data_IF_632381431143
#
_entry.id   IF_632381431143
#
_cell.length_a   1.000
_cell.length_b   1.000
_cell.length_c   1.000
_cell.angle_alpha   90.00
_cell.angle_beta   90.00
_cell.angle_gamma   90.00
#
_symmetry.space_group_name_H-M   'P 1'
#
loop_
_entity.id
_entity.type
_entity.pdbx_description
1 polymer ?
#
# COMPACT_ATOMS: atom_id res chain seq x y z
N UNK A 1 -20.85 2.23 0.71
CA UNK A 1 -19.43 2.14 1.08
C UNK A 1 -19.19 3.29 2.08
N UNK A 2 -18.17 3.37 2.49
CA UNK A 2 -17.02 4.40 2.78
C UNK A 2 -16.97 5.57 1.89
N UNK A 3 -17.21 6.82 1.44
CA UNK A 3 -16.33 7.50 0.54
C UNK A 3 -15.39 7.71 1.25
N UNK A 4 -14.38 7.55 2.02
CA UNK A 4 -13.17 7.07 2.33
C UNK A 4 -12.60 5.81 1.66
N UNK A 5 -13.18 4.65 1.90
CA UNK A 5 -13.28 3.74 1.12
C UNK A 5 -13.20 3.72 -0.47
N UNK A 6 -13.70 4.24 -0.91
CA UNK A 6 -13.94 3.99 -2.29
C UNK A 6 -12.94 5.11 -2.93
N UNK A 7 -12.72 6.26 -2.66
CA UNK A 7 -11.45 6.79 -3.10
C UNK A 7 -10.41 6.58 -2.45
N UNK A 8 -9.85 5.18 -1.67
CA UNK A 8 -8.81 4.81 -1.35
C UNK A 8 -9.03 3.76 -2.70
N UNK A 9 -9.74 3.25 -2.72
CA UNK A 9 -9.93 1.75 -3.93
C UNK A 9 -9.60 2.26 -5.14
N UNK A 10 -9.68 3.80 -5.70
CA UNK A 10 -9.65 4.59 -6.73
C UNK A 10 -8.11 4.51 -6.84
N UNK A 11 -7.23 5.39 -5.68
CA UNK A 11 -6.17 5.12 -5.49
C UNK A 11 -5.00 3.99 -6.07
N UNK A 12 -5.84 3.11 -5.10
CA UNK A 12 -5.12 1.33 -5.07
C UNK A 12 -5.21 1.51 -7.16
N UNK A 13 -6.41 1.90 -7.63
CA UNK A 13 -6.61 1.04 -9.20
C UNK A 13 -5.68 1.86 -9.70
N UNK A 14 -5.35 3.34 -9.61
CA UNK A 14 -4.33 4.03 -10.56
C UNK A 14 -2.95 3.81 -10.03
N UNK A 15 -2.70 2.96 -8.78
CA UNK A 15 -1.25 2.86 -8.54
C UNK A 15 -1.04 1.40 -9.05
N UNK A 16 -2.13 0.43 -9.46
CA UNK A 16 -1.91 -0.97 -10.08
C UNK A 16 -1.96 -0.37 -11.50
N UNK A 17 -2.83 0.14 -12.17
CA UNK A 17 -2.47 0.30 -13.28
C UNK A 17 -1.41 0.86 -14.13
N UNK A 18 -0.22 1.85 -12.88
CA UNK A 18 1.11 1.71 -13.45
C UNK A 18 1.81 1.01 -13.90
N UNK A 19 1.74 -0.43 -13.35
CA UNK A 19 2.57 -1.30 -13.58
C UNK A 19 3.70 -1.14 -12.60
N UNK A 20 4.73 -2.04 -13.10
CA UNK A 20 5.80 -2.04 -12.39
C UNK A 20 6.58 -0.76 -11.75
N UNK A 21 6.25 -0.76 -10.27
CA UNK A 21 6.70 0.91 -9.54
C UNK A 21 7.97 0.98 -9.18
N UNK A 22 9.28 1.27 -9.79
CA UNK A 22 10.50 0.92 -8.97
C UNK A 22 10.51 1.05 -7.36
N UNK A 23 11.30 0.70 -6.84
CA UNK A 23 11.43 0.66 -5.71
C UNK A 23 11.82 1.89 -5.12
N UNK A 24 10.98 2.92 -4.16
CA UNK A 24 11.76 4.36 -3.26
C UNK A 24 13.03 3.53 -2.32
N UNK A 25 13.08 2.87 -1.59
CA UNK A 25 14.12 2.58 -0.97
C UNK A 25 14.92 0.91 -0.69
N UNK A 26 15.53 0.52 -0.35
CA UNK A 26 15.82 -0.84 -0.66
C UNK A 26 16.37 -1.32 0.82
N UNK A 27 14.98 -2.26 1.16
CA UNK A 27 15.06 -2.80 2.78
C UNK A 27 13.58 -3.50 3.02
N UNK A 28 13.38 -4.03 4.22
CA UNK A 28 12.25 -4.80 4.05
C UNK A 28 11.33 -4.15 4.37
N UNK A 29 11.23 -2.58 4.31
CA UNK A 29 9.65 -1.97 4.55
C UNK A 29 9.47 -1.34 2.93
N UNK A 30 10.46 -1.87 2.13
CA UNK A 30 10.32 -1.16 0.52
C UNK A 30 9.06 -1.25 0.05
N UNK A 31 8.75 -1.95 0.18
CA UNK A 31 6.89 -2.35 -0.42
C UNK A 31 6.29 -1.34 -0.06
N UNK A 32 6.00 -1.40 1.60
CA UNK A 32 4.90 -0.29 2.19
C UNK A 32 5.41 0.77 1.91
N UNK A 33 6.63 1.07 1.74
CA UNK A 33 7.08 2.66 1.12
C UNK A 33 6.91 3.33 -0.26
N UNK A 34 6.69 2.12 -0.91
CA UNK A 34 6.68 2.33 -2.01
C UNK A 34 5.23 2.50 -2.36
N UNK A 35 4.50 1.43 -1.98
CA UNK A 35 2.69 1.83 -2.12
C UNK A 35 2.17 2.77 -1.50
N UNK A 36 2.67 3.20 -0.19
CA UNK A 36 1.93 4.60 0.37
C UNK A 36 2.80 5.96 -0.50
N UNK A 37 3.95 6.08 -1.03
CA UNK A 37 4.62 7.05 -1.95
C UNK A 37 3.47 6.82 -3.04
N UNK A 38 3.58 5.96 -3.73
CA UNK A 38 2.64 5.67 -4.91
C UNK A 38 1.09 6.04 -4.87
N UNK A 39 0.48 5.63 -3.80
CA UNK A 39 -0.62 6.11 -3.03
C UNK A 39 -0.75 8.17 -2.57
N UNK A 40 0.30 8.41 -2.96
CA UNK A 40 0.32 9.89 -2.61
C UNK A 40 0.11 10.23 -0.45
N UNK A 41 0.37 9.17 -0.20
CA UNK A 41 0.19 9.00 1.55
C UNK A 41 1.38 9.14 2.17
N UNK A 42 1.61 9.67 2.94
CA UNK A 42 3.23 10.34 3.85
C UNK A 42 3.03 9.61 4.88
N UNK A 43 4.23 8.51 4.75
CA UNK A 43 4.78 7.83 5.91
C UNK A 43 3.93 8.71 7.18
N UNK A 44 3.25 8.44 8.22
CA UNK A 44 3.58 8.74 9.38
C UNK A 44 4.35 7.80 10.63
N UNK A 45 5.19 8.35 11.46
CA UNK A 45 5.80 7.40 12.45
C UNK A 45 5.02 7.69 13.61
N UNK A 46 3.80 7.25 13.82
CA UNK A 46 2.61 7.94 14.59
C UNK A 46 1.80 6.49 14.62
N UNK A 47 1.04 6.09 15.83
CA UNK A 47 0.35 5.20 15.72
C UNK A 47 -0.95 5.27 15.39
N UNK A 48 -0.76 6.25 14.28
CA UNK A 48 -2.39 6.86 13.73
C UNK A 48 -2.61 5.95 12.44
N UNK A 49 -3.70 5.73 12.33
CA UNK A 49 -4.30 5.07 10.95
C UNK A 49 -3.47 5.65 9.55
N UNK A 50 -2.74 4.96 8.27
CA UNK A 50 -2.63 5.52 7.47
C UNK A 50 -2.71 6.17 6.31
N UNK A 51 -4.22 6.09 6.59
CA UNK A 51 -5.49 6.73 5.74
C UNK A 51 -6.99 6.97 6.19
N UNK A 52 -7.15 8.15 6.67
CA UNK A 52 -8.67 8.56 7.12
C UNK A 52 -8.90 7.33 7.99
N UNK A 53 -8.33 6.49 8.92
CA UNK A 53 -9.09 5.72 9.69
C UNK A 53 -8.68 4.29 9.20
N UNK A 54 -8.23 4.16 7.74
CA UNK A 54 -7.64 3.29 7.39
C UNK A 54 -6.38 2.48 7.67
N UNK A 55 -6.07 1.32 8.25
CA UNK A 55 -4.75 0.72 8.18
C UNK A 55 -4.55 0.09 6.87
N UNK A 56 -3.20 0.44 6.29
CA UNK A 56 -2.94 -0.14 5.26
C UNK A 56 -1.82 -0.97 5.30
N UNK A 57 -1.91 -2.00 4.73
CA UNK A 57 -1.29 -3.62 5.31
C UNK A 57 -0.41 -4.10 3.59
N UNK A 58 0.91 -3.96 3.24
CA UNK A 58 1.70 -4.47 2.40
C UNK A 58 2.61 -5.86 2.55
N UNK A 59 2.40 -6.69 1.08
CA UNK A 59 2.85 -7.89 1.35
C UNK A 59 3.57 -8.14 0.14
N UNK A 60 4.79 -8.81 -0.08
CA UNK A 60 5.63 -9.38 -0.81
C UNK A 60 4.72 -10.74 -1.40
N UNK A 61 3.87 -11.49 -2.31
CA UNK A 61 3.58 -12.73 -2.99
C UNK A 61 4.62 -12.97 -3.54
N UNK A 62 5.46 -14.23 -2.87
CA UNK A 62 6.37 -14.66 -3.40
C UNK A 62 5.60 -16.06 -3.44
N UNK A 63 5.80 -16.72 -5.48
CA UNK A 63 4.89 -17.99 -5.78
C UNK A 63 4.95 -19.33 -4.51
N UNK A 64 6.04 -19.45 -3.59
CA UNK A 64 5.86 -20.21 -3.15
C UNK A 64 5.49 -19.95 -1.32
N UNK A 65 4.30 -19.02 -1.29
CA UNK A 65 3.32 -18.80 -0.02
C UNK A 65 2.20 -19.36 -0.78
N UNK A 66 2.00 -21.11 -0.86
CA UNK A 66 0.40 -21.44 -1.01
C UNK A 66 -0.32 -20.40 0.39
N UNK A 67 -1.59 -20.16 -0.46
CA UNK A 67 -2.30 -19.94 0.33
C UNK A 67 -2.76 -20.52 2.08
N UNK A 68 -2.17 -20.03 3.01
CA UNK A 68 -2.92 -20.82 4.28
C UNK A 68 -4.44 -20.26 4.11
N UNK A 69 -5.02 -21.11 4.13
CA UNK A 69 -6.85 -21.44 4.19
C UNK A 69 -6.84 -21.62 6.10
#
# INVERSE_FOLDING_TARGET
MSETAEELLNKLILVSSKGFIPTVIVGDTDVRMTLETGLGIKANSNKEPNYKGIESKSSRVSENKKKRE
#
